data_IF_595214275028
#
_entry.id   IF_595214275028
#
_cell.length_a   1.000
_cell.length_b   1.000
_cell.length_c   1.000
_cell.angle_alpha   90.00
_cell.angle_beta   90.00
_cell.angle_gamma   90.00
#
_symmetry.space_group_name_H-M   'P 1'
#
loop_
_entity.id
_entity.type
_entity.pdbx_description
1 polymer ?
#
# COMPACT_ATOMS: atom_id res chain seq x y z
N UNK A 1 5.30 -34.56 -34.73
CA UNK A 1 4.64 -34.54 -33.42
C UNK A 1 5.99 -34.12 -32.68
N UNK A 2 5.36 -32.57 -32.23
CA UNK A 2 6.39 -31.71 -31.20
C UNK A 2 5.63 -30.83 -30.99
N UNK A 3 5.00 -30.91 -29.58
CA UNK A 3 4.08 -30.04 -28.57
C UNK A 3 5.13 -29.62 -28.32
N UNK A 4 4.55 -27.51 -28.46
CA UNK A 4 5.18 -26.59 -27.54
C UNK A 4 4.39 -26.03 -26.60
N UNK A 5 4.75 -26.36 -25.52
CA UNK A 5 4.40 -26.39 -24.32
C UNK A 5 4.00 -24.58 -24.05
N UNK A 6 2.49 -24.26 -23.72
CA UNK A 6 1.91 -23.30 -23.52
C UNK A 6 2.72 -22.71 -22.14
N UNK A 7 3.71 -21.51 -21.94
CA UNK A 7 3.73 -20.86 -20.67
C UNK A 7 3.05 -20.53 -20.27
N UNK A 8 2.21 -20.28 -19.11
CA UNK A 8 1.20 -19.92 -18.26
C UNK A 8 1.96 -18.58 -17.71
N UNK A 9 0.44 -17.73 -18.27
CA UNK A 9 0.58 -16.13 -18.02
C UNK A 9 0.58 -16.00 -16.73
N UNK A 10 1.42 -15.79 -15.58
CA UNK A 10 1.61 -15.20 -14.46
C UNK A 10 0.76 -13.99 -14.47
N UNK A 11 -1.16 -14.02 -14.42
CA UNK A 11 -1.76 -12.87 -13.94
C UNK A 11 -1.29 -12.21 -12.74
N UNK A 12 -0.77 -11.05 -13.43
CA UNK A 12 -0.21 -10.14 -12.49
C UNK A 12 -1.88 -9.11 -12.59
N UNK A 13 -2.27 -9.07 -11.35
CA UNK A 13 -3.11 -7.92 -11.23
C UNK A 13 -3.03 -6.97 -11.92
N UNK A 14 -3.88 -6.18 -12.57
CA UNK A 14 -3.33 -5.19 -13.06
C UNK A 14 -2.39 -4.06 -11.96
N UNK A 15 -1.03 -3.76 -12.66
CA UNK A 15 0.04 -2.93 -11.80
C UNK A 15 -0.32 -1.66 -10.68
N UNK A 16 -1.73 -1.51 -11.36
CA UNK A 16 -2.28 -0.22 -10.30
C UNK A 16 -3.41 -0.54 -9.43
N UNK A 17 -3.53 -1.98 -8.97
CA UNK A 17 -5.13 -2.58 -8.17
C UNK A 17 -4.22 -2.45 -6.41
N UNK A 18 -5.45 -2.06 -5.90
CA UNK A 18 -5.02 -2.47 -4.28
C UNK A 18 -6.16 -3.06 -4.13
N UNK A 19 -5.54 -4.42 -3.18
CA UNK A 19 -6.54 -5.25 -2.92
C UNK A 19 -6.29 -5.24 -1.47
N UNK A 20 -6.80 -6.19 -0.21
CA UNK A 20 -7.08 -7.17 1.02
C UNK A 20 -5.79 -7.37 1.11
N UNK A 21 -4.79 -8.11 0.06
CA UNK A 21 -3.31 -8.58 0.39
C UNK A 21 -2.85 -7.45 -0.19
N UNK A 22 -2.28 -6.47 -0.69
CA UNK A 22 -1.30 -5.73 -1.04
C UNK A 22 -1.69 -4.64 -2.43
N UNK A 23 -0.54 -4.06 -2.80
CA UNK A 23 -0.68 -2.90 -4.03
C UNK A 23 0.28 -3.52 -4.98
N UNK A 24 -0.45 -3.66 -6.36
CA UNK A 24 0.51 -3.44 -7.76
C UNK A 24 1.07 -4.99 -7.67
N UNK A 25 2.17 -5.82 -7.60
CA UNK A 25 2.29 -6.91 -7.53
C UNK A 25 3.30 -7.13 -6.10
N UNK A 26 3.23 -6.65 -5.56
CA UNK A 26 3.68 -6.13 -3.82
C UNK A 26 2.58 -7.03 -2.76
N UNK A 27 2.72 -7.80 -1.98
CA UNK A 27 2.00 -8.01 -1.20
C UNK A 27 2.71 -8.50 0.33
N UNK A 28 1.69 -8.16 1.41
CA UNK A 28 1.70 -8.19 2.66
C UNK A 28 2.16 -9.85 3.30
N UNK A 29 2.55 -10.20 3.69
CA UNK A 29 3.50 -11.67 4.13
C UNK A 29 4.48 -11.73 3.57
N UNK A 30 4.76 -11.05 2.05
CA UNK A 30 6.07 -11.29 1.37
C UNK A 30 7.31 -10.77 2.03
N UNK A 31 8.17 -11.21 1.62
CA UNK A 31 9.82 -10.67 2.57
C UNK A 31 10.39 -9.56 1.20
N UNK A 32 10.96 -8.74 1.53
CA UNK A 32 11.37 -7.67 1.26
C UNK A 32 11.90 -8.06 0.08
N UNK A 33 12.87 -9.33 -0.19
CA UNK A 33 13.53 -9.89 -0.82
C UNK A 33 12.49 -10.15 -1.79
N UNK A 34 11.67 -10.88 -1.78
CA UNK A 34 10.39 -11.30 -2.66
C UNK A 34 9.82 -10.36 -3.56
N UNK A 35 9.28 -9.04 -2.68
CA UNK A 35 8.45 -7.74 -2.87
C UNK A 35 9.98 -7.39 -4.04
N UNK A 36 10.96 -7.09 -4.13
CA UNK A 36 11.80 -7.18 -5.16
C UNK A 36 11.81 -7.92 -6.22
N UNK A 37 11.92 -9.02 -6.24
CA UNK A 37 11.47 -9.92 -7.45
C UNK A 37 10.56 -9.70 -8.31
N UNK A 38 9.40 -9.30 -7.42
CA UNK A 38 7.74 -9.48 -7.32
C UNK A 38 8.07 -8.02 -8.49
N UNK A 39 8.69 -7.68 -8.07
CA UNK A 39 8.85 -5.65 -8.73
C UNK A 39 9.85 -5.48 -9.49
N UNK A 40 11.04 -6.24 -10.45
CA UNK A 40 12.21 -5.91 -10.70
C UNK A 40 12.45 -4.69 -11.39
N UNK A 41 11.77 -3.46 -12.10
CA UNK A 41 11.35 -2.27 -12.65
C UNK A 41 11.85 -1.25 -11.31
N UNK A 42 11.51 -1.74 -9.80
CA UNK A 42 11.25 -0.69 -8.59
C UNK A 42 12.63 -0.28 -8.27
N UNK A 43 12.68 0.72 -7.71
CA UNK A 43 13.65 0.66 -6.31
C UNK A 43 13.13 0.58 -5.02
N UNK A 44 13.83 0.51 -4.78
CA UNK A 44 13.66 0.14 -2.96
C UNK A 44 14.93 1.04 -1.79
N UNK A 45 14.31 1.51 -1.77
CA UNK A 45 15.51 2.85 -0.56
C UNK A 45 14.73 2.70 0.92
N UNK A 46 15.60 2.77 1.32
CA UNK A 46 15.72 2.90 3.20
C UNK A 46 15.40 3.97 3.34
N UNK A 47 14.11 4.09 4.28
CA UNK A 47 13.31 5.35 4.64
C UNK A 47 13.31 5.54 6.01
N UNK A 48 12.20 6.27 6.81
CA UNK A 48 12.02 6.77 7.82
C UNK A 48 10.58 7.79 7.71
N UNK A 49 9.85 7.40 8.74
CA UNK A 49 8.87 8.36 8.69
C UNK A 49 8.86 9.81 9.62
N UNK A 50 8.30 10.47 9.91
CA UNK A 50 8.58 11.74 11.09
C UNK A 50 8.87 11.36 12.74
N UNK A 51 8.73 10.25 12.86
CA UNK A 51 9.16 9.68 14.11
C UNK A 51 10.30 8.76 14.73
N UNK A 52 10.78 8.68 13.48
CA UNK A 52 11.53 7.36 13.09
C UNK A 52 11.92 5.97 12.85
N UNK A 53 10.89 5.26 12.41
CA UNK A 53 10.55 4.44 12.43
C UNK A 53 10.64 4.06 11.32
N UNK A 54 11.94 2.70 10.66
CA UNK A 54 12.42 2.62 9.51
C UNK A 54 11.36 1.75 8.51
N UNK A 55 11.51 2.61 7.54
CA UNK A 55 10.65 2.29 6.43
C UNK A 55 11.19 1.66 5.79
N UNK A 56 10.96 1.07 4.04
CA UNK A 56 11.14 1.13 2.84
C UNK A 56 10.22 1.58 1.91
N UNK A 57 10.74 2.98 0.88
CA UNK A 57 10.27 3.94 -0.07
C UNK A 57 10.54 2.82 -1.24
N UNK A 58 9.26 2.26 -1.67
CA UNK A 58 9.28 1.77 -3.12
C UNK A 58 8.75 2.61 -4.38
N UNK A 59 9.68 2.78 -5.12
CA UNK A 59 8.97 3.81 -6.33
C UNK A 59 9.00 2.67 -7.32
N UNK A 60 8.14 2.63 -7.74
CA UNK A 60 7.81 2.12 -9.11
C UNK A 60 7.40 3.13 -10.51
N UNK A 61 8.54 2.59 -11.77
CA UNK A 61 8.35 3.38 -12.30
C UNK A 61 8.82 5.06 -11.98
N UNK A 62 8.82 6.01 -12.71
CA UNK A 62 9.21 7.43 -12.06
C UNK A 62 8.70 7.66 -11.02
N UNK A 63 7.61 7.71 -10.81
CA UNK A 63 6.70 8.75 -10.05
C UNK A 63 5.90 8.31 -8.86
N UNK A 64 5.92 6.84 -8.65
CA UNK A 64 4.69 6.08 -7.91
C UNK A 64 5.41 5.83 -7.03
N UNK A 65 5.27 6.27 -5.97
CA UNK A 65 5.83 6.00 -4.74
C UNK A 65 5.19 5.12 -3.52
N UNK A 66 5.67 4.20 -2.93
CA UNK A 66 4.94 3.46 -1.67
C UNK A 66 5.37 3.13 -0.84
N UNK A 67 5.18 3.19 0.60
CA UNK A 67 5.40 2.97 1.60
C UNK A 67 5.41 1.77 2.55
N UNK A 68 6.44 1.20 2.87
CA UNK A 68 6.70 -0.57 3.14
C UNK A 68 7.34 -0.57 4.21
N UNK A 69 5.85 -0.96 5.63
CA UNK A 69 7.14 -1.47 6.61
C UNK A 69 7.00 -2.73 6.66
N UNK A 70 7.99 -3.20 7.43
CA UNK A 70 8.64 -4.37 7.90
C UNK A 70 9.57 -4.76 9.03
N UNK A 71 8.59 -4.20 10.08
CA UNK A 71 9.44 -3.93 11.58
C UNK A 71 10.59 -4.18 12.02
N UNK A 72 11.08 -3.51 11.02
CA UNK A 72 12.61 -3.00 11.18
C UNK A 72 12.86 -1.74 12.36
N UNK A 73 13.32 -1.51 13.45
CA UNK A 73 13.42 -0.22 14.12
C UNK A 73 14.97 0.49 14.35
N UNK A 74 15.83 0.09 13.41
CA UNK A 74 16.84 1.22 12.66
C UNK A 74 17.12 1.34 11.69
N UNK A 75 16.82 2.80 11.25
CA UNK A 75 16.75 3.20 10.14
C UNK A 75 18.41 3.51 9.55
N UNK A 76 19.35 3.37 10.61
CA UNK A 76 20.60 3.28 9.97
C UNK A 76 20.91 2.15 9.22
N UNK A 77 20.83 1.06 9.77
CA UNK A 77 20.97 -0.12 9.22
C UNK A 77 20.70 -0.69 7.64
N UNK A 78 21.34 -1.19 7.18
CA UNK A 78 20.68 -1.71 5.48
C UNK A 78 19.63 -2.15 5.78
N UNK A 79 19.16 -2.45 4.49
CA UNK A 79 17.16 -3.36 4.31
C UNK A 79 17.80 -4.78 4.37
N UNK A 80 16.69 -5.22 5.39
CA UNK A 80 17.01 -6.61 5.95
C UNK A 80 15.87 -7.66 5.06
N UNK A 81 16.69 -7.81 3.78
CA UNK A 81 15.96 -8.39 2.68
C UNK A 81 15.16 -9.96 3.17
N UNK A 82 14.76 -10.15 3.94
CA UNK A 82 14.40 -11.73 5.01
C UNK A 82 13.11 -11.05 5.64
N UNK A 83 13.46 -9.69 6.03
CA UNK A 83 11.85 -9.40 7.15
C UNK A 83 10.38 -9.51 6.41
N UNK A 84 9.39 -9.90 6.91
CA UNK A 84 8.29 -9.75 6.29
C UNK A 84 7.50 -8.47 6.43
N UNK A 85 6.97 -8.29 5.09
CA UNK A 85 6.51 -6.70 5.02
C UNK A 85 4.34 -6.96 5.64
N UNK A 86 4.39 -6.34 6.69
CA UNK A 86 3.40 -6.05 7.50
C UNK A 86 2.66 -4.91 7.16
N UNK A 87 2.93 -3.93 6.27
CA UNK A 87 1.85 -3.19 6.12
C UNK A 87 2.52 -2.36 4.88
N UNK A 88 1.97 -1.94 3.63
CA UNK A 88 1.85 -1.27 2.11
C UNK A 88 1.14 -0.13 2.12
N UNK A 89 1.23 1.30 1.81
CA UNK A 89 0.56 2.53 2.33
C UNK A 89 0.77 3.01 1.08
N UNK A 90 0.31 3.82 -0.06
CA UNK A 90 0.71 4.55 -1.14
C UNK A 90 -0.24 5.28 -1.33
N UNK A 91 0.63 6.82 -1.98
CA UNK A 91 -0.44 8.10 -1.97
C UNK A 91 -0.61 8.65 -3.30
N UNK A 92 -0.24 7.44 -4.05
CA UNK A 92 -0.10 7.89 -5.41
C UNK A 92 -1.53 7.16 -6.16
N UNK A 93 -2.28 8.49 -6.58
CA UNK A 93 -3.79 8.56 -7.38
C UNK A 93 -3.48 7.68 -8.66
N UNK A 94 -2.60 7.23 -9.01
CA UNK A 94 -2.28 5.89 -10.10
C UNK A 94 -2.47 4.79 -9.67
N UNK A 95 -2.81 4.29 -8.16
CA UNK A 95 -3.49 3.15 -7.97
C UNK A 95 -4.64 3.23 -7.39
N UNK A 96 -5.88 1.59 -7.32
CA UNK A 96 -7.03 2.08 -7.74
C UNK A 96 -7.71 0.37 -6.91
N UNK A 97 -8.31 0.25 -5.86
CA UNK A 97 -9.46 -0.30 -5.85
C UNK A 97 -9.98 -0.92 -6.75
N UNK A 98 -10.67 -1.96 -6.67
CA UNK A 98 -11.53 -2.57 -8.16
C UNK A 98 -12.68 -2.15 -7.62
N UNK A 99 -13.52 -1.07 -6.53
CA UNK A 99 -14.35 -0.14 -7.04
C UNK A 99 -14.32 1.22 -7.18
N UNK A 100 -12.90 1.63 -7.28
CA UNK A 100 -11.98 2.81 -8.10
C UNK A 100 -11.52 3.53 -7.49
N UNK A 101 -11.81 3.32 -6.12
CA UNK A 101 -11.25 4.29 -4.77
C UNK A 101 -9.93 4.58 -4.80
N UNK A 102 -9.40 5.31 -4.96
CA UNK A 102 -7.64 5.60 -5.12
C UNK A 102 -7.42 6.38 -4.42
N UNK A 103 -5.51 6.62 -3.83
CA UNK A 103 -5.33 8.04 -3.03
C UNK A 103 -5.55 9.07 -3.95
N UNK A 104 -5.79 10.06 -2.86
CA UNK A 104 -6.02 11.14 -3.76
C UNK A 104 -7.92 11.82 -3.79
N UNK A 105 -8.66 10.79 -3.60
CA UNK A 105 -9.49 11.11 -3.54
C UNK A 105 -10.15 11.40 -2.23
N UNK A 106 -11.19 12.22 -2.12
CA UNK A 106 -12.47 12.68 -1.30
C UNK A 106 -13.07 11.83 -0.52
N UNK A 107 -12.95 11.83 1.07
CA UNK A 107 -13.88 11.55 1.49
C UNK A 107 -15.25 11.32 1.40
N UNK A 108 -15.53 12.38 0.67
CA UNK A 108 -16.98 12.59 -0.30
C UNK A 108 -17.24 11.18 -0.72
N UNK A 109 -16.66 11.16 -1.87
CA UNK A 109 -16.28 10.50 -3.28
C UNK A 109 -15.97 9.03 -2.54
N UNK A 110 -15.47 8.87 -1.75
CA UNK A 110 -15.14 7.56 -1.15
C UNK A 110 -16.70 6.77 -0.03
N UNK A 111 -17.11 7.85 0.30
CA UNK A 111 -18.36 7.51 1.24
C UNK A 111 -19.52 7.31 -0.17
N UNK A 112 -19.60 7.46 -1.54
CA UNK A 112 -20.45 7.29 -2.67
C UNK A 112 -20.05 5.65 -2.55
N UNK A 113 -19.13 5.25 -2.81
CA UNK A 113 -18.68 3.52 -3.22
C UNK A 113 -18.89 2.72 -1.90
N UNK A 114 -18.73 3.26 -0.76
CA UNK A 114 -18.24 2.03 0.55
C UNK A 114 -19.22 2.28 1.44
N UNK A 115 -20.39 3.68 1.14
CA UNK A 115 -21.20 4.12 2.50
C UNK A 115 -21.21 5.16 3.65
N UNK A 116 -21.55 5.79 4.69
CA UNK A 116 -21.39 6.94 5.05
C UNK A 116 -20.37 6.19 5.78
N UNK A 117 -19.61 7.52 6.41
CA UNK A 117 -18.25 7.29 7.42
C UNK A 117 -19.06 6.95 8.72
N UNK A 118 -18.60 5.72 9.04
CA UNK A 118 -18.98 5.23 10.63
C UNK A 118 -18.24 6.22 11.87
N UNK A 119 -16.86 5.86 11.61
CA UNK A 119 -15.75 6.45 12.32
C UNK A 119 -14.86 7.02 11.58
N UNK A 120 -14.27 8.52 12.72
CA UNK A 120 -13.06 8.94 12.31
C UNK A 120 -12.09 8.93 13.33
N UNK A 121 -10.95 7.69 13.77
CA UNK A 121 -10.02 7.70 14.91
C UNK A 121 -8.69 8.02 14.57
N UNK A 122 -8.16 8.93 15.57
CA UNK A 122 -6.70 9.26 15.73
C UNK A 122 -6.15 8.44 15.87
N UNK A 123 -4.94 7.95 15.76
CA UNK A 123 -3.89 7.04 15.93
C UNK A 123 -2.82 7.68 17.38
N UNK A 124 -2.73 7.35 18.78
CA UNK A 124 -2.15 7.80 19.56
C UNK A 124 -0.65 8.63 19.44
N UNK A 125 -0.04 7.10 18.76
CA UNK A 125 1.29 7.16 18.27
C UNK A 125 1.62 8.76 16.87
N UNK A 126 1.26 8.72 16.17
CA UNK A 126 1.55 9.64 15.17
C UNK A 126 0.64 10.75 14.96
N UNK A 127 -0.49 10.66 15.98
CA UNK A 127 -1.85 11.45 15.18
C UNK A 127 -2.43 11.70 13.91
N UNK A 128 -2.49 10.11 13.37
CA UNK A 128 -3.07 10.03 12.07
C UNK A 128 -4.48 9.04 12.08
N UNK A 129 -5.55 10.10 11.44
CA UNK A 129 -6.62 9.98 11.47
C UNK A 129 -7.22 8.98 9.98
N UNK A 130 -7.48 8.02 10.56
CA UNK A 130 -8.25 6.37 9.94
C UNK A 130 -9.65 6.45 9.58
N UNK A 131 -9.98 6.21 8.78
CA UNK A 131 -11.77 6.46 8.24
C UNK A 131 -11.99 4.57 8.06
N UNK A 132 -13.02 4.53 9.24
CA UNK A 132 -14.15 3.63 8.49
C UNK A 132 -15.53 3.86 7.80
N UNK A 133 -15.97 2.84 6.91
CA UNK A 133 -17.16 3.17 6.31
C UNK A 133 -18.54 2.39 6.65
N UNK A 134 -19.73 2.44 6.46
CA UNK A 134 -20.79 1.29 6.33
C UNK A 134 -20.47 -0.06 5.76
N UNK A 135 -19.80 0.02 4.40
CA UNK A 135 -19.61 -0.76 3.67
C UNK A 135 -17.56 -1.44 3.35
N UNK A 136 -17.08 -0.81 4.79
CA UNK A 136 -15.56 -1.21 4.62
C UNK A 136 -14.77 -2.33 4.21
N UNK A 137 -14.22 -2.11 2.83
CA UNK A 137 -13.49 -3.10 2.39
C UNK A 137 -12.61 -3.81 3.57
N UNK A 138 -12.51 -5.35 3.51
CA UNK A 138 -11.56 -6.23 4.52
C UNK A 138 -10.02 -5.87 3.97
N UNK A 139 -9.28 -5.24 5.37
CA UNK A 139 -7.39 -5.29 5.07
C UNK A 139 -7.29 -4.32 4.62
N UNK A 140 -8.27 -3.28 4.18
CA UNK A 140 -8.07 -2.11 3.89
C UNK A 140 -8.62 -1.09 5.10
N UNK A 141 -7.01 -0.08 4.91
CA UNK A 141 -6.93 0.87 5.79
C UNK A 141 -6.81 2.47 5.13
N UNK A 142 -7.57 3.49 5.54
CA UNK A 142 -8.10 4.61 4.98
C UNK A 142 -7.67 5.64 5.85
N UNK A 143 -6.63 6.27 5.25
CA UNK A 143 -5.91 7.42 5.99
C UNK A 143 -5.88 8.43 5.37
N UNK A 144 -7.10 9.60 6.75
CA UNK A 144 -7.01 10.76 5.63
C UNK A 144 -5.35 12.16 5.61
N UNK A 145 -5.25 12.29 4.68
CA UNK A 145 -4.55 13.68 4.96
C UNK A 145 -4.58 15.04 5.66
N UNK A 146 -3.47 15.70 6.42
CA UNK A 146 -3.78 16.69 6.72
C UNK A 146 -3.90 18.21 6.30
N UNK A 147 -4.74 18.23 5.47
CA UNK A 147 -4.67 18.94 4.13
C UNK A 147 -5.87 20.00 4.56
N UNK A 148 -7.04 19.22 5.41
CA UNK A 148 -8.18 19.51 5.90
C UNK A 148 -9.05 18.98 4.64
N UNK A 149 -8.69 18.39 3.41
CA UNK A 149 -9.49 17.69 2.37
C UNK A 149 -10.13 16.96 2.68
N UNK A 150 -9.45 16.38 3.49
CA UNK A 150 -10.26 14.42 3.61
C UNK A 150 -9.65 14.05 2.96
N UNK A 151 -8.40 14.07 2.12
CA UNK A 151 -7.96 13.10 1.12
C UNK A 151 -7.15 11.85 1.33
N UNK A 152 -7.62 10.92 0.96
CA UNK A 152 -7.32 9.12 1.48
C UNK A 152 -5.24 8.83 0.65
N UNK A 153 -4.81 8.42 1.12
CA UNK A 153 -4.03 7.20 1.53
C UNK A 153 -4.57 6.06 1.53
N UNK A 154 -4.40 5.16 1.17
CA UNK A 154 -4.57 3.53 1.40
C UNK A 154 -3.78 2.73 2.05
N UNK A 155 -3.59 1.94 2.89
CA UNK A 155 -2.87 1.08 3.18
C UNK A 155 -3.62 -0.45 3.27
N UNK A 156 -2.24 -1.46 3.22
CA UNK A 156 -3.01 -2.99 3.15
C UNK A 156 -2.03 -3.39 4.77
N UNK A 157 -2.42 -4.13 5.67
CA UNK A 157 -2.33 -4.57 6.69
C UNK A 157 -2.10 -5.65 7.05
N UNK A 158 -1.23 -6.85 7.53
CA UNK A 158 -1.35 -8.32 8.01
C UNK A 158 -2.15 -7.96 9.60
#
# INVERSE_FOLDING_TARGET
MTLLCVSQVVSHGPPRLISEKGIGPIRVGMTLGEARKAAPEAAFRRAGDGDGAALVDVTLAKDVTMQVWADEDDLRKPIDWRRKILSIETFSPAFRTAEGVHPGMTLRDANRVYGATKAIETSEIESRQFVTFEKHPAGLLFRLDETGRAILSVAVSA
#
